data_IF_880488526130
#
_entry.id   IF_880488526130
#
_cell.length_a   1.000
_cell.length_b   1.000
_cell.length_c   1.000
_cell.angle_alpha   90.00
_cell.angle_beta   90.00
_cell.angle_gamma   90.00
#
_symmetry.space_group_name_H-M   'P 1'
#
loop_
_entity.id
_entity.type
_entity.pdbx_description
1 polymer ?
#
# COMPACT_ATOMS: atom_id res chain seq x y z
N UNK A 1 -2.79 -13.15 74.51
CA UNK A 1 -1.41 -12.44 73.85
C UNK A 1 -1.37 -13.69 72.60
N UNK A 2 -0.93 -12.88 71.56
CA UNK A 2 -0.53 -13.72 69.98
C UNK A 2 -1.55 -15.05 69.50
N UNK A 3 -1.97 -15.80 68.04
CA UNK A 3 -1.00 -15.03 67.35
C UNK A 3 -2.47 -15.26 66.05
N UNK A 4 -2.31 -14.49 64.99
CA UNK A 4 -3.22 -14.12 64.24
C UNK A 4 -2.26 -14.88 62.83
N UNK A 5 -3.34 -15.95 62.11
CA UNK A 5 -2.57 -16.57 61.13
C UNK A 5 -3.33 -15.82 60.21
N UNK A 6 -2.63 -15.40 59.07
CA UNK A 6 -3.14 -14.41 57.63
C UNK A 6 -1.91 -15.91 56.81
N UNK A 7 -2.71 -16.23 55.95
CA UNK A 7 -1.82 -16.90 55.04
C UNK A 7 -2.89 -17.98 53.92
N UNK A 8 -3.22 -16.65 53.17
CA UNK A 8 -4.26 -17.37 51.67
C UNK A 8 -3.89 -15.82 50.97
N UNK A 9 -4.34 -16.17 49.74
CA UNK A 9 -4.54 -15.11 48.95
C UNK A 9 -3.59 -14.77 48.35
N UNK A 10 -2.16 -14.80 47.48
CA UNK A 10 -1.02 -14.77 46.89
C UNK A 10 -1.12 -15.66 45.60
N UNK A 11 -1.72 -16.58 45.10
CA UNK A 11 -2.10 -17.80 44.46
C UNK A 11 -1.86 -17.63 43.07
N UNK A 12 -3.24 -16.31 42.89
CA UNK A 12 -4.12 -16.20 41.49
C UNK A 12 -4.10 -15.32 40.87
N UNK A 13 -3.57 -14.14 41.22
CA UNK A 13 -3.02 -12.97 40.06
C UNK A 13 -1.51 -12.99 39.18
N UNK A 14 -1.66 -14.04 38.37
CA UNK A 14 -0.29 -14.00 37.78
C UNK A 14 -0.70 -14.96 36.70
N UNK A 15 -1.26 -15.56 36.41
CA UNK A 15 -1.91 -16.05 34.69
C UNK A 15 -2.59 -15.22 34.15
N UNK A 16 -3.60 -13.85 34.81
CA UNK A 16 -4.54 -13.22 33.93
C UNK A 16 -4.01 -12.33 33.49
N UNK A 17 -2.44 -11.75 33.28
CA UNK A 17 -2.20 -10.68 32.63
C UNK A 17 -1.35 -10.66 31.05
N UNK A 18 -1.20 -11.85 31.11
CA UNK A 18 -0.45 -12.70 29.58
C UNK A 18 -1.31 -12.92 28.26
N UNK A 19 -2.31 -12.31 28.78
CA UNK A 19 -4.06 -13.07 27.57
C UNK A 19 -3.93 -11.41 26.80
N UNK A 20 -3.73 -10.01 26.85
CA UNK A 20 -4.15 -9.23 26.83
C UNK A 20 -3.07 -8.37 25.24
N UNK A 21 -2.04 -8.84 25.15
CA UNK A 21 -0.96 -8.26 24.47
C UNK A 21 -1.23 -8.66 23.27
N UNK A 22 -1.66 -10.22 22.63
CA UNK A 22 -1.32 -10.95 21.49
C UNK A 22 -2.28 -10.33 20.28
N UNK A 23 -3.70 -9.61 21.15
CA UNK A 23 -4.87 -9.76 19.61
C UNK A 23 -4.29 -8.15 18.88
N UNK A 24 -3.25 -7.43 19.20
CA UNK A 24 -3.29 -6.01 18.54
C UNK A 24 -1.70 -6.26 17.55
N UNK A 25 -1.08 -7.51 17.50
CA UNK A 25 0.37 -7.54 16.55
C UNK A 25 -0.40 -8.29 15.36
N UNK A 26 -1.77 -9.21 15.64
CA UNK A 26 -2.51 -9.73 14.56
C UNK A 26 -2.77 -8.70 13.43
N UNK A 27 -3.54 -7.25 14.21
CA UNK A 27 -3.79 -6.24 12.94
C UNK A 27 -3.10 -5.75 12.23
N UNK A 28 -1.81 -5.52 12.83
CA UNK A 28 -0.82 -4.71 12.16
C UNK A 28 -0.07 -5.71 11.30
N UNK A 29 -0.06 -6.84 11.47
CA UNK A 29 0.75 -7.79 10.49
C UNK A 29 -0.06 -8.07 9.44
N UNK A 30 -1.24 -8.36 9.39
CA UNK A 30 -2.52 -8.77 8.65
C UNK A 30 -2.77 -7.05 7.92
N UNK A 31 -2.78 -6.28 7.98
CA UNK A 31 -2.61 -4.42 7.01
C UNK A 31 -2.03 -5.01 6.76
N UNK A 32 -0.28 -4.80 6.83
CA UNK A 32 1.26 -4.88 6.10
C UNK A 32 0.99 -6.08 5.14
N UNK A 33 0.70 -6.94 5.14
CA UNK A 33 -0.03 -8.23 4.57
C UNK A 33 -0.47 -7.98 3.50
N UNK A 34 -1.46 -7.07 3.87
CA UNK A 34 -2.62 -6.79 2.75
C UNK A 34 -1.96 -6.05 1.63
N UNK A 35 -1.32 -4.85 2.43
CA UNK A 35 -0.73 -3.81 1.47
C UNK A 35 0.46 -4.07 0.59
N UNK A 36 1.18 -4.74 1.38
CA UNK A 36 2.31 -5.75 0.17
C UNK A 36 1.71 -6.42 -0.79
N UNK A 37 0.57 -7.02 -0.33
CA UNK A 37 -0.11 -7.85 -1.86
C UNK A 37 -0.46 -7.02 -2.79
N UNK A 38 -1.55 -5.94 -2.38
CA UNK A 38 -1.86 -4.99 -2.71
C UNK A 38 -1.15 -4.17 -4.08
N UNK A 39 0.49 -3.91 -3.62
CA UNK A 39 1.58 -3.01 -4.17
C UNK A 39 2.22 -4.10 -4.79
N UNK A 40 2.20 -5.30 -4.77
CA UNK A 40 2.43 -6.40 -5.75
C UNK A 40 1.67 -6.60 -6.87
N UNK A 41 0.29 -6.64 -6.57
CA UNK A 41 -0.39 -6.91 -7.50
C UNK A 41 -0.98 -5.51 -8.51
N UNK A 42 0.21 -4.17 -8.36
CA UNK A 42 -0.10 -2.69 -9.36
C UNK A 42 1.10 -3.15 -9.82
N UNK A 43 2.20 -3.64 -9.28
CA UNK A 43 3.59 -3.62 -9.86
C UNK A 43 3.84 -4.10 -11.11
N UNK A 44 4.30 -3.74 -12.09
CA UNK A 44 4.29 -3.95 -13.65
C UNK A 44 4.44 -2.56 -14.79
N UNK A 45 4.36 -3.20 -15.75
CA UNK A 45 4.53 -1.73 -16.90
C UNK A 45 3.53 -1.63 -17.46
N UNK A 46 2.85 -0.08 -17.50
CA UNK A 46 1.72 0.12 -18.21
C UNK A 46 2.15 1.08 -18.97
N UNK A 47 1.17 0.50 -20.59
CA UNK A 47 1.26 1.57 -21.54
C UNK A 47 0.55 2.62 -21.23
N UNK A 48 0.67 3.24 -21.78
CA UNK A 48 0.21 5.12 -22.28
C UNK A 48 -0.24 5.72 -23.60
N UNK A 49 -1.42 5.62 -24.22
CA UNK A 49 -1.02 6.49 -25.47
C UNK A 49 -1.72 7.96 -25.10
N UNK A 50 -0.71 8.69 -25.36
CA UNK A 50 -0.67 10.27 -24.70
C UNK A 50 -0.37 11.28 -26.60
N UNK A 51 -1.13 11.16 -27.16
CA UNK A 51 -1.31 12.23 -28.33
C UNK A 51 -0.89 11.57 -29.33
N UNK A 52 -0.93 10.47 -29.80
CA UNK A 52 -0.37 9.38 -30.74
C UNK A 52 1.29 8.57 -30.48
N UNK A 53 1.97 9.54 -29.14
CA UNK A 53 2.81 8.29 -28.69
C UNK A 53 2.58 7.53 -27.76
N UNK A 54 3.68 6.17 -27.57
CA UNK A 54 3.39 5.45 -26.80
C UNK A 54 4.71 5.52 -25.63
N UNK A 55 3.94 6.00 -24.36
CA UNK A 55 4.82 6.33 -23.36
C UNK A 55 4.64 4.42 -22.39
N UNK A 56 5.73 4.72 -21.50
CA UNK A 56 5.56 3.38 -20.56
C UNK A 56 5.61 3.86 -19.05
N UNK A 57 5.08 3.91 -18.18
CA UNK A 57 4.89 3.93 -16.92
C UNK A 57 5.44 2.66 -15.77
N UNK A 58 6.57 2.81 -15.32
CA UNK A 58 7.26 1.36 -14.61
C UNK A 58 6.41 1.52 -12.89
N UNK A 59 5.68 0.49 -12.88
CA UNK A 59 5.22 0.93 -11.14
C UNK A 59 5.82 -0.78 -10.60
N UNK A 60 7.13 -0.87 -9.09
CA UNK A 60 7.17 -1.76 -8.58
C UNK A 60 7.51 -1.16 -7.05
N UNK A 61 7.51 -2.17 -6.13
CA UNK A 61 8.00 -2.14 -4.69
C UNK A 61 9.33 -1.69 -4.33
N UNK A 62 9.50 -0.86 -3.80
CA UNK A 62 10.98 -0.77 -3.22
C UNK A 62 11.04 -0.29 -1.38
N UNK A 63 11.58 -1.32 -0.73
CA UNK A 63 11.21 -1.22 0.63
C UNK A 63 9.91 -0.78 0.93
N UNK A 64 9.20 -1.31 0.81
CA UNK A 64 7.65 -1.68 1.12
C UNK A 64 6.61 -0.28 0.33
N UNK A 65 7.57 0.69 -0.40
CA UNK A 65 6.94 1.48 -0.73
C UNK A 65 6.46 1.45 -2.27
N UNK A 66 5.23 1.44 -2.94
CA UNK A 66 4.93 1.80 -4.35
C UNK A 66 5.26 2.71 -4.96
N UNK A 67 6.45 2.81 -5.86
CA UNK A 67 7.68 3.63 -6.92
C UNK A 67 6.52 3.25 -8.51
N UNK A 68 6.68 4.77 -8.73
CA UNK A 68 6.88 4.62 -10.25
C UNK A 68 7.62 5.57 -11.17
N UNK A 69 8.19 5.32 -11.91
CA UNK A 69 9.15 5.99 -12.91
C UNK A 69 8.94 5.71 -14.68
N UNK A 70 9.18 6.33 -15.15
CA UNK A 70 9.14 6.67 -17.13
C UNK A 70 9.90 5.35 -17.23
N UNK A 71 9.66 4.48 -18.41
CA UNK A 71 10.82 3.68 -18.71
C UNK A 71 12.17 4.22 -19.24
N UNK A 72 12.66 5.53 -19.93
CA UNK A 72 13.37 6.02 -19.90
C UNK A 72 13.84 6.98 -18.80
N UNK A 73 13.22 7.22 -17.47
CA UNK A 73 13.60 8.11 -16.56
C UNK A 73 14.49 7.12 -15.32
N UNK A 74 15.20 8.00 -14.86
CA UNK A 74 16.10 8.00 -14.00
C UNK A 74 15.37 8.21 -12.58
N UNK A 75 14.19 9.07 -12.28
CA UNK A 75 13.44 9.72 -11.27
C UNK A 75 12.73 8.44 -10.58
N UNK A 76 12.23 7.73 -9.72
CA UNK A 76 11.67 7.62 -8.81
C UNK A 76 10.95 7.85 -8.41
N UNK A 77 9.69 7.90 -8.23
CA UNK A 77 8.84 9.10 -7.46
C UNK A 77 7.93 7.18 -6.61
N UNK A 78 7.75 8.54 -5.11
CA UNK A 78 6.98 7.38 -4.50
C UNK A 78 5.41 7.95 -4.63
N UNK A 79 4.56 6.63 -4.56
CA UNK A 79 3.04 7.18 -4.62
C UNK A 79 2.46 6.46 -3.27
N UNK A 80 1.82 8.14 -2.53
CA UNK A 80 1.22 8.33 -1.34
C UNK A 80 -0.26 7.89 -1.96
N UNK A 81 -0.77 6.23 -0.82
CA UNK A 81 -2.29 6.13 -0.92
C UNK A 81 -3.12 7.29 -0.55
N UNK A 82 -3.68 7.22 -1.19
CA UNK A 82 -5.02 8.30 -0.85
C UNK A 82 -5.61 7.98 0.43
N UNK A 83 -6.34 8.07 1.02
CA UNK A 83 -7.03 7.60 2.83
C UNK A 83 -8.46 7.68 2.23
N UNK A 84 -8.85 6.04 2.80
CA UNK A 84 -10.20 5.63 2.50
C UNK A 84 -10.25 5.77 0.69
N UNK A 85 -9.43 5.38 0.03
CA UNK A 85 -9.48 5.22 -1.36
C UNK A 85 -8.57 4.14 -1.77
N UNK A 86 -8.85 2.60 -1.67
CA UNK A 86 -7.68 1.55 -2.14
C UNK A 86 -7.06 1.52 -3.16
N UNK A 87 -7.47 2.21 -4.34
CA UNK A 87 -6.94 2.01 -5.13
C UNK A 87 -5.78 3.30 -6.18
N UNK A 88 -6.63 4.59 -4.89
CA UNK A 88 -6.11 5.55 -5.06
C UNK A 88 -4.86 6.27 -4.91
N UNK A 89 -3.95 7.05 -5.67
CA UNK A 89 -2.62 7.27 -5.32
C UNK A 89 -2.27 8.82 -5.67
N UNK A 90 -1.43 9.50 -4.96
CA UNK A 90 -0.93 10.74 -5.38
C UNK A 90 0.90 10.35 -5.68
N UNK A 91 1.37 11.22 -6.51
CA UNK A 91 2.82 11.39 -6.37
C UNK A 91 3.11 12.78 -7.00
N UNK A 92 4.34 13.09 -6.53
CA UNK A 92 4.78 14.40 -6.79
C UNK A 92 6.57 14.22 -7.06
N UNK A 93 6.51 14.62 -8.64
CA UNK A 93 7.76 14.73 -9.21
C UNK A 93 9.14 15.88 -8.33
N UNK A 94 10.14 15.75 -8.51
CA UNK A 94 11.35 16.80 -8.17
C UNK A 94 10.87 17.83 -8.31
N UNK A 95 10.00 18.14 -9.63
CA UNK A 95 9.97 19.24 -10.46
C UNK A 95 8.67 19.96 -9.53
N UNK A 96 7.90 19.02 -8.96
CA UNK A 96 6.48 19.80 -8.25
C UNK A 96 5.40 18.94 -8.88
N UNK A 97 5.47 18.48 -9.87
CA UNK A 97 4.46 18.26 -10.88
C UNK A 97 4.10 17.12 -9.64
N UNK A 98 2.71 17.42 -9.88
CA UNK A 98 1.26 16.38 -9.05
C UNK A 98 0.53 15.31 -10.08
N UNK A 99 0.40 13.88 -9.70
CA UNK A 99 0.09 13.13 -10.38
C UNK A 99 -0.81 12.57 -9.56
N UNK A 100 -2.31 12.31 -10.03
CA UNK A 100 -3.47 11.20 -9.09
C UNK A 100 -3.39 10.37 -10.11
N UNK A 101 -3.08 8.67 -9.55
CA UNK A 101 -3.30 7.63 -10.47
C UNK A 101 -4.14 6.93 -9.84
N UNK A 102 -5.04 6.51 -10.39
CA UNK A 102 -6.60 5.40 -10.05
C UNK A 102 -6.19 4.27 -10.95
N UNK A 103 -5.90 3.23 -10.21
CA UNK A 103 -5.84 1.42 -10.53
C UNK A 103 -7.14 1.08 -10.26
N UNK A 104 -7.29 0.15 -11.44
CA UNK A 104 -8.63 -0.53 -11.86
C UNK A 104 -8.69 -1.93 -12.25
N UNK A 105 -9.71 -2.68 -11.10
CA UNK A 105 -9.37 -3.98 -12.07
C UNK A 105 -10.57 -4.63 -13.09
N UNK A 106 -9.92 -5.14 -13.65
CA UNK A 106 -10.79 -6.31 -14.93
C UNK A 106 -12.13 -6.90 -14.49
N UNK A 107 -13.05 -7.35 -15.14
CA UNK A 107 -13.62 -8.37 -14.63
C UNK A 107 -13.87 -9.66 -13.84
N UNK A 108 -12.30 -10.33 -13.92
CA UNK A 108 -11.83 -11.67 -13.55
C UNK A 108 -11.21 -11.02 -11.94
N UNK A 109 -11.32 -9.48 -11.89
CA UNK A 109 -10.49 -8.76 -10.43
C UNK A 109 -9.08 -8.48 -10.43
N UNK A 110 -8.31 -8.34 -11.63
CA UNK A 110 -7.18 -8.50 -11.59
C UNK A 110 -6.90 -7.26 -12.41
N UNK A 111 -5.88 -5.97 -11.39
CA UNK A 111 -5.32 -5.08 -11.74
C UNK A 111 -4.83 -4.95 -12.71
N UNK A 112 -5.59 -4.28 -14.16
CA UNK A 112 -5.06 -3.87 -15.36
C UNK A 112 -4.85 -2.79 -15.95
N UNK A 113 -5.30 -1.72 -15.19
CA UNK A 113 -5.72 -0.22 -15.96
C UNK A 113 -5.19 0.87 -14.89
N UNK A 114 -4.46 1.79 -14.91
CA UNK A 114 -4.29 2.84 -14.27
C UNK A 114 -4.81 4.77 -15.25
N UNK A 115 -5.65 5.07 -14.41
CA UNK A 115 -5.86 6.64 -14.83
C UNK A 115 -4.67 7.22 -14.32
N UNK A 116 -4.16 8.34 -14.97
CA UNK A 116 -3.23 8.79 -14.38
C UNK A 116 -3.95 10.89 -14.76
N UNK A 117 -4.25 11.10 -14.06
CA UNK A 117 -4.75 12.87 -13.53
C UNK A 117 -3.66 13.78 -13.46
N UNK A 118 -3.46 14.70 -14.22
CA UNK A 118 -2.02 15.61 -14.06
C UNK A 118 -2.23 16.95 -14.93
N UNK A 119 -2.09 18.01 -14.61
CA UNK A 119 -2.04 19.43 -15.47
C UNK A 119 -3.44 19.61 -16.04
N UNK A 120 -4.76 18.91 -15.34
CA UNK A 120 -6.56 19.11 -16.11
C UNK A 120 -6.22 18.03 -17.53
N UNK A 121 -5.29 17.08 -17.65
CA UNK A 121 -5.15 16.19 -18.53
C UNK A 121 -5.42 14.68 -17.41
N UNK A 122 -6.24 13.83 -18.46
CA UNK A 122 -6.64 12.20 -18.04
C UNK A 122 -6.15 11.46 -18.89
N UNK A 123 -5.55 10.32 -18.74
CA UNK A 123 -4.84 9.45 -19.53
C UNK A 123 -4.44 8.04 -18.89
N UNK A 124 -5.39 7.28 -19.54
CA UNK A 124 -5.41 5.82 -19.67
C UNK A 124 -4.40 4.65 -19.70
N UNK A 125 -3.96 4.14 -18.87
CA UNK A 125 -2.83 3.16 -19.34
C UNK A 125 -2.99 1.76 -19.10
N UNK A 126 -2.45 1.14 -20.29
CA UNK A 126 -3.02 -0.58 -19.77
C UNK A 126 -1.88 -0.95 -19.42
N UNK A 127 -1.71 -2.06 -18.66
CA UNK A 127 -1.36 -3.21 -17.99
C UNK A 127 -0.25 -4.09 -18.84
N UNK A 128 0.84 -3.99 -19.58
CA UNK A 128 1.52 -5.03 -20.22
C UNK A 128 0.86 -6.28 -20.20
N UNK A 129 0.65 -7.22 -20.57
CA UNK A 129 0.86 -8.84 -20.30
C UNK A 129 2.12 -9.29 -20.14
N UNK A 130 3.11 -9.76 -19.67
CA UNK A 130 4.40 -10.29 -19.83
C UNK A 130 3.91 -11.75 -19.94
#
# INVERSE_FOLDING_TARGET
>A
MARSSKSSIIGVIVCLTLGLFICNVASYAQNTADTAKLYAEIAGDYEFAIEGQTDILIFFVKDGVLMGKGSDDAEEVPLEPVEGKELVFEATNSRGQFYELTFSRDESGKITKCLVVTMGMEVEGIKIKK
#
